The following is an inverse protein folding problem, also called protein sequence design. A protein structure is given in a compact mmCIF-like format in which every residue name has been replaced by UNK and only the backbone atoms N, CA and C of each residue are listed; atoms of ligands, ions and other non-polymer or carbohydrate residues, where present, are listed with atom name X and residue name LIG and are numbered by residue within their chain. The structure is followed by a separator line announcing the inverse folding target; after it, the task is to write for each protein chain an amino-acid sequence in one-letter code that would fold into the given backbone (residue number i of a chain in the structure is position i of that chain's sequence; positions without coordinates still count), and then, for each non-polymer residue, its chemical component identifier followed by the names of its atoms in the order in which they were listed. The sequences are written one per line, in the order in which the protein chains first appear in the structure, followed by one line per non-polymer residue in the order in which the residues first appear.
data_IF_420443471086
#
_entry.id   IF_420443471086
#
_cell.length_a   1.000
_cell.length_b   1.000
_cell.length_c   1.000
_cell.angle_alpha   90.00
_cell.angle_beta   90.00
_cell.angle_gamma   90.00
#
_symmetry.space_group_name_H-M   'P 1'
#
loop_
_entity.id
_entity.type
_entity.pdbx_description
1 polymer ?
#
# COMPACT_ATOMS: atom_id res chain seq x y z
N UNK A 1 6.56 -1.36 13.55
CA UNK A 1 7.35 -1.34 12.33
C UNK A 1 6.92 -0.47 10.95
N UNK A 2 8.01 -0.54 9.77
CA UNK A 2 7.62 0.25 9.03
C UNK A 2 8.37 -0.29 7.43
N UNK A 3 6.81 -0.32 6.81
CA UNK A 3 6.98 -1.06 5.23
C UNK A 3 6.99 0.42 4.01
N UNK A 4 8.19 0.45 3.11
CA UNK A 4 7.90 1.07 2.01
C UNK A 4 7.35 0.46 1.02
N UNK A 5 6.13 0.84 0.57
CA UNK A 5 5.13 0.44 -0.41
C UNK A 5 5.38 1.16 -1.61
N UNK A 6 5.13 0.82 -2.54
CA UNK A 6 4.54 1.38 -3.74
C UNK A 6 3.14 0.92 -4.48
N UNK A 7 2.61 1.46 -5.68
CA UNK A 7 1.29 1.14 -5.75
C UNK A 7 1.33 0.22 -7.54
N UNK A 8 0.80 -0.85 -6.97
CA UNK A 8 1.06 -2.09 -7.78
C UNK A 8 -0.46 -1.88 -8.82
N UNK A 9 -0.68 -1.63 -10.30
CA UNK A 9 -1.26 -1.61 -10.77
C UNK A 9 -0.89 -3.11 -11.59
N UNK A 10 -2.99 -3.78 -11.88
CA UNK A 10 -2.94 -4.99 -12.06
C UNK A 10 -4.08 -5.10 -13.04
N UNK A 11 -4.59 -6.37 -13.66
CA UNK A 11 -5.72 -6.57 -13.90
C UNK A 11 -6.32 -7.87 -13.02
N UNK A 12 -7.75 -7.38 -12.24
CA UNK A 12 -8.29 -8.66 -11.94
C UNK A 12 -8.66 -9.95 -13.04
N UNK A 13 -9.13 -11.08 -12.54
CA UNK A 13 -9.88 -12.28 -13.02
C UNK A 13 -10.56 -11.63 -14.62
N UNK A 14 -11.54 -10.95 -14.48
CA UNK A 14 -12.63 -9.72 -15.31
C UNK A 14 -11.69 -8.54 -16.46
N UNK A 15 -10.39 -9.11 -15.87
CA UNK A 15 -9.66 -7.86 -16.93
C UNK A 15 -9.67 -6.12 -16.49
N UNK A 16 -10.43 -6.05 -15.13
CA UNK A 16 -10.68 -4.71 -14.47
C UNK A 16 -9.30 -4.38 -13.72
N UNK A 17 -9.30 -2.78 -14.44
CA UNK A 17 -8.04 -2.04 -13.48
C UNK A 17 -8.20 -1.82 -11.94
N UNK A 18 -7.14 -2.47 -11.45
CA UNK A 18 -7.09 -2.64 -9.72
C UNK A 18 -5.37 -2.27 -9.33
N UNK A 19 -5.93 -1.29 -8.38
CA UNK A 19 -4.65 -1.27 -7.43
C UNK A 19 -4.45 -1.73 -6.10
N UNK A 20 -3.30 -1.90 -5.77
CA UNK A 20 -2.81 -2.27 -4.37
C UNK A 20 -1.41 -1.58 -4.06
N UNK A 21 -1.54 -2.11 -2.85
CA UNK A 21 0.43 -2.08 -1.99
C UNK A 21 1.09 -2.97 -1.87
N UNK A 22 2.25 -2.93 -2.64
CA UNK A 22 3.61 -3.98 -2.75
C UNK A 22 4.42 -3.58 -2.05
N UNK A 23 5.20 -4.27 -0.78
CA UNK A 23 6.72 -4.17 0.05
C UNK A 23 7.77 -3.39 -0.85
N UNK A 24 8.63 -2.63 -1.37
CA UNK A 24 9.25 -2.53 -2.31
C UNK A 24 10.68 -3.35 -2.23
N UNK A 25 11.15 -3.88 -0.79
CA UNK A 25 11.92 -4.99 -0.67
C UNK A 25 11.27 -6.95 -1.33
N UNK A 26 10.20 -6.74 -0.62
CA UNK A 26 9.89 -8.25 -0.66
C UNK A 26 9.09 -8.75 -1.65
N UNK A 27 8.43 -7.36 -2.33
CA UNK A 27 7.91 -7.46 -3.12
C UNK A 27 6.39 -8.13 -3.56
N UNK A 28 5.76 -8.19 -1.91
CA UNK A 28 5.01 -9.20 -1.32
C UNK A 28 4.11 -8.15 -1.13
N UNK A 29 2.66 -8.06 -1.57
CA UNK A 29 0.92 -7.56 -1.25
C UNK A 29 0.86 -7.05 0.22
N UNK A 30 1.02 -5.52 0.78
CA UNK A 30 1.12 -5.50 2.04
C UNK A 30 -0.22 -5.27 1.77
N UNK A 31 -1.44 -5.19 3.20
CA UNK A 31 -2.78 -5.28 3.70
C UNK A 31 -2.88 -4.99 5.09
N UNK A 32 -4.19 -5.04 5.04
CA UNK A 32 -4.42 -4.14 6.62
C UNK A 32 -5.19 -4.80 7.33
N UNK A 33 -5.18 -4.73 9.09
CA UNK A 33 -5.86 -5.34 9.86
C UNK A 33 -6.27 -4.51 11.56
N UNK A 34 -7.43 -4.30 12.04
CA UNK A 34 -7.84 -3.55 12.66
C UNK A 34 -8.64 -2.94 12.77
N UNK A 35 -9.27 -2.35 14.23
CA UNK A 35 -10.55 -1.65 14.21
C UNK A 35 -10.56 -0.77 13.30
N UNK A 36 -9.46 0.44 13.28
CA UNK A 36 -9.37 1.65 12.68
C UNK A 36 -9.23 1.37 11.24
N UNK A 37 -9.53 0.27 10.03
CA UNK A 37 -9.20 0.29 8.70
C UNK A 37 -10.25 0.37 8.32
N UNK A 38 -10.01 1.83 7.84
CA UNK A 38 -10.93 2.18 6.84
C UNK A 38 -10.38 1.79 4.52
N UNK A 39 -11.24 0.97 4.29
CA UNK A 39 -11.00 0.10 3.18
C UNK A 39 -11.43 1.38 2.30
N UNK A 40 -12.48 2.12 2.52
CA UNK A 40 -12.59 3.45 1.60
C UNK A 40 -11.66 4.54 1.28
N UNK A 41 -11.11 4.97 2.44
CA UNK A 41 -10.09 5.66 2.69
C UNK A 41 -8.94 5.13 1.65
N UNK A 42 -8.60 4.00 1.71
CA UNK A 42 -7.62 3.51 0.66
C UNK A 42 -7.70 3.61 -0.62
N UNK A 43 -8.71 3.31 -1.12
CA UNK A 43 -9.36 3.28 -2.31
C UNK A 43 -9.39 4.45 -2.72
N UNK A 44 -9.87 5.47 -2.13
CA UNK A 44 -9.35 7.46 -2.57
C UNK A 44 -8.26 7.45 -2.68
N UNK A 45 -7.41 7.30 -2.01
CA UNK A 45 -5.99 7.26 -1.72
C UNK A 45 -5.37 6.80 -3.31
N UNK A 46 -5.35 5.12 -3.08
CA UNK A 46 -4.94 5.04 -4.88
C UNK A 46 -5.48 5.72 -5.91
N UNK A 47 -6.69 6.00 -5.76
CA UNK A 47 -7.11 6.71 -7.18
C UNK A 47 -6.29 8.16 -7.00
N UNK A 48 -6.25 8.91 -6.31
CA UNK A 48 -5.61 10.62 -6.39
C UNK A 48 -4.01 10.07 -6.76
N UNK A 49 -3.38 8.80 -6.12
CA UNK A 49 -2.08 8.92 -6.60
C UNK A 49 -2.23 8.70 -8.15
N UNK A 50 -2.79 8.36 -9.00
CA UNK A 50 -2.74 8.10 -9.89
C UNK A 50 -3.35 9.41 -10.58
N UNK A 51 -3.95 10.58 -10.37
CA UNK A 51 -4.26 11.90 -10.52
C UNK A 51 -3.05 12.40 -10.30
N UNK A 52 -2.25 12.22 -9.21
CA UNK A 52 -1.23 13.58 -8.83
C UNK A 52 -0.57 13.08 -9.23
N UNK A 53 0.29 12.57 -10.15
CA UNK A 53 1.53 11.77 -10.86
C UNK A 53 2.69 12.99 -10.98
N UNK A 54 2.50 14.27 -10.77
CA UNK A 54 3.14 15.51 -10.87
C UNK A 54 3.85 15.49 -9.27
N UNK A 55 2.98 15.02 -8.52
CA UNK A 55 3.56 15.16 -6.87
C UNK A 55 4.22 13.54 -6.56
N UNK A 56 3.30 12.57 -7.22
CA UNK A 56 4.24 11.36 -6.71
C UNK A 56 4.47 10.92 -7.73
N UNK A 57 5.47 11.07 -8.82
CA UNK A 57 5.71 10.78 -10.33
C UNK A 57 6.66 9.35 -9.67
N UNK A 58 7.21 8.80 -9.07
CA UNK A 58 7.49 7.40 -9.39
C UNK A 58 6.42 6.24 -8.22
N UNK A 59 5.63 6.91 -7.87
CA UNK A 59 4.64 5.69 -6.86
C UNK A 59 4.13 4.41 -7.31
N UNK A 60 4.06 4.20 -8.25
CA UNK A 60 3.84 3.08 -8.86
C UNK A 60 4.34 2.06 -9.26
N UNK A 61 5.83 2.90 -9.62
CA UNK A 61 7.54 2.05 -9.43
C UNK A 61 8.29 1.64 -8.29
N UNK A 62 8.63 0.12 -9.06
CA UNK A 62 9.24 -0.71 -7.79
C UNK A 62 10.38 -0.21 -7.11
N UNK A 63 11.36 0.33 -8.23
CA UNK A 63 12.49 1.10 -8.05
C UNK A 63 12.37 2.21 -8.04
N UNK A 64 11.31 3.40 -7.28
CA UNK A 64 11.18 4.85 -7.89
C UNK A 64 11.51 5.15 -6.64
N UNK A 65 11.56 6.52 -6.30
CA UNK A 65 11.67 7.07 -5.05
C UNK A 65 10.78 7.37 -3.85
N UNK A 66 9.34 7.83 -4.58
CA UNK A 66 8.48 7.86 -4.05
C UNK A 66 7.71 6.23 -3.12
N UNK A 67 7.47 6.53 -2.33
CA UNK A 67 6.86 5.78 -1.01
C UNK A 67 5.49 5.68 -0.64
N UNK A 68 4.65 4.68 -0.54
CA UNK A 68 3.68 4.64 0.86
C UNK A 68 4.22 3.77 1.86
N UNK A 69 4.44 4.86 3.04
CA UNK A 69 4.96 4.57 4.51
C UNK A 69 3.69 3.76 4.78
N UNK A 70 3.80 2.51 4.98
CA UNK A 70 2.84 1.88 6.03
C UNK A 70 3.62 1.49 7.30
N UNK A 71 2.83 2.14 8.58
CA UNK A 71 3.40 1.78 9.78
C UNK A 71 2.10 0.53 10.71
N UNK A 72 2.73 0.31 11.23
CA UNK A 72 2.09 -0.76 12.10
C UNK A 72 2.69 -1.88 12.91
N UNK A 73 2.30 -2.93 13.32
CA UNK A 73 2.49 -4.18 14.14
C UNK A 73 3.02 -5.41 12.82
N UNK A 74 3.61 -5.89 12.65
CA UNK A 74 3.82 -7.29 11.66
C UNK A 74 2.20 -8.66 12.34
N UNK A 75 1.37 -8.56 11.71
CA UNK A 75 0.13 -9.71 12.21
C UNK A 75 0.47 -10.95 11.15
N UNK A 76 0.75 -10.78 10.29
CA UNK A 76 0.71 -12.34 9.28
C UNK A 76 1.78 -12.07 8.68
N UNK A 77 2.62 -12.70 7.88
CA UNK A 77 3.61 -12.95 6.71
C UNK A 77 3.48 -13.97 6.12
N UNK A 78 3.30 -13.96 4.80
CA UNK A 78 3.50 -15.62 4.12
C UNK A 78 4.00 -15.35 3.17
N UNK A 79 4.35 -16.64 1.69
CA UNK A 79 4.82 -16.24 0.89
C UNK A 79 4.51 -15.30 -0.14
N UNK A 80 3.65 -14.45 -0.12
CA UNK A 80 2.47 -13.46 -1.23
C UNK A 80 2.16 -12.08 -0.40
N UNK A 81 1.89 -12.29 0.94
CA UNK A 81 1.40 -11.03 1.58
C UNK A 81 1.75 -10.89 3.10
N UNK A 82 2.18 -9.53 3.39
CA UNK A 82 1.95 -8.93 4.57
C UNK A 82 1.06 -8.39 5.29
N UNK A 83 0.43 -8.97 6.31
CA UNK A 83 -0.88 -8.26 6.89
C UNK A 83 -0.06 -7.55 7.95
N UNK A 84 -0.46 -5.95 8.00
CA UNK A 84 -0.07 -4.57 9.08
C UNK A 84 -1.33 -5.21 10.19
N UNK A 85 -1.12 -4.84 10.71
CA UNK A 85 -2.51 -4.70 12.59
C UNK A 85 -1.65 -2.89 12.76
N UNK A 86 -2.97 -1.70 12.05
CA UNK A 86 -2.57 -0.43 12.26
C UNK A 86 -3.55 -0.16 13.67
N UNK A 87 -3.77 -0.94 14.44
CA UNK A 87 -4.46 -0.55 15.66
C UNK A 87 -3.35 -0.31 16.70
N UNK A 88 -2.36 0.79 16.18
CA UNK A 88 -1.49 1.08 17.20
C UNK A 88 -0.95 2.55 16.76
N UNK A 89 -0.31 2.91 17.88
CA UNK A 89 -0.19 4.59 18.01
C UNK A 89 0.71 4.73 16.62
N UNK A 90 0.57 5.99 16.18
CA UNK A 90 0.55 6.03 14.56
C UNK A 90 0.80 5.19 13.84
N UNK A 91 -0.22 4.25 13.63
CA UNK A 91 -0.27 2.83 12.40
C UNK A 91 -1.18 3.87 11.87
N UNK A 92 -1.12 3.11 10.36
CA UNK A 92 -1.72 3.90 9.27
C UNK A 92 -0.72 3.31 8.07
N UNK A 93 -1.08 4.87 6.99
CA UNK A 93 -0.21 4.99 5.98
C UNK A 93 -0.33 6.34 5.58
N UNK A 94 0.83 6.94 5.10
CA UNK A 94 1.14 8.08 4.03
C UNK A 94 2.10 7.96 2.83
N UNK A 95 1.80 8.72 2.18
CA UNK A 95 2.82 9.67 0.85
C UNK A 95 4.08 10.03 2.07
N UNK A 96 5.40 9.45 1.32
CA UNK A 96 6.49 10.11 1.93
C UNK A 96 7.95 9.95 0.91
#
# INVERSE_FOLDING_TARGET
MRYSCYVDEYKNEQGRICARLRDKELNKKVSFTGNNVDKNHLLRFLSQAKISQEIMPSIFERDGDDIVAVRGELAIENEDEIVVNIDVEFGGYIFE
#
